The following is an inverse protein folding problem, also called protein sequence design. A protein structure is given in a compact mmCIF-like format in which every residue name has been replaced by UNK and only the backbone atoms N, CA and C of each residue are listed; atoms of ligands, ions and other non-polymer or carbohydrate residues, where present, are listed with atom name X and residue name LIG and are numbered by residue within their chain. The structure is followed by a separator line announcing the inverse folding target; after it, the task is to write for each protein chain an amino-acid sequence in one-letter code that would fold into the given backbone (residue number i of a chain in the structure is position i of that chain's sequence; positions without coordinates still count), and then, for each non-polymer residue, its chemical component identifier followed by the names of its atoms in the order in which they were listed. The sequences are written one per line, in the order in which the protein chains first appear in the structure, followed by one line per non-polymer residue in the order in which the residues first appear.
data_IF_955716344082
#
_entry.id   IF_955716344082
#
_cell.length_a   1.000
_cell.length_b   1.000
_cell.length_c   1.000
_cell.angle_alpha   90.00
_cell.angle_beta   90.00
_cell.angle_gamma   90.00
#
_symmetry.space_group_name_H-M   'P 1'
#
loop_
_entity.id
_entity.type
_entity.pdbx_description
1 polymer ?
#
# COMPACT_ATOMS: atom_id res chain seq x y z
N UNK A 1 -14.38 -30.87 -35.08
CA UNK A 1 -13.25 -30.77 -34.93
C UNK A 1 -13.15 -31.07 -33.15
N UNK A 2 -12.47 -31.82 -33.10
CA UNK A 2 -12.08 -32.91 -31.68
C UNK A 2 -12.52 -31.85 -30.17
N UNK A 3 -12.89 -31.65 -29.54
CA UNK A 3 -12.74 -31.04 -28.27
C UNK A 3 -11.52 -31.05 -27.55
N UNK A 4 -10.84 -30.14 -27.47
CA UNK A 4 -9.56 -29.63 -27.21
C UNK A 4 -9.02 -30.43 -25.60
N UNK A 5 -8.50 -31.45 -25.75
CA UNK A 5 -8.30 -32.06 -24.41
C UNK A 5 -7.68 -30.91 -23.39
N UNK A 6 -8.18 -30.69 -22.41
CA UNK A 6 -7.86 -29.92 -21.26
C UNK A 6 -6.70 -29.73 -20.72
N UNK A 7 -6.00 -31.01 -20.74
CA UNK A 7 -4.58 -31.02 -20.18
C UNK A 7 -3.68 -30.04 -21.46
N UNK A 8 -4.19 -30.16 -22.61
CA UNK A 8 -3.59 -29.23 -23.79
C UNK A 8 -3.51 -27.93 -23.02
N UNK A 9 -4.94 -27.59 -22.95
CA UNK A 9 -4.86 -26.27 -22.66
C UNK A 9 -4.37 -25.84 -22.10
N UNK A 10 -4.50 -26.67 -21.09
CA UNK A 10 -3.63 -25.79 -19.43
C UNK A 10 -2.25 -25.59 -19.80
N UNK A 11 -1.53 -26.29 -20.45
CA UNK A 11 -0.43 -26.40 -21.04
C UNK A 11 0.23 -24.98 -22.23
N UNK A 12 -0.87 -24.66 -22.82
CA UNK A 12 -0.91 -23.76 -23.68
C UNK A 12 -0.88 -22.42 -22.59
N UNK A 13 -2.28 -22.14 -22.08
CA UNK A 13 -2.19 -21.16 -21.03
C UNK A 13 -1.40 -20.70 -20.04
N UNK A 14 -0.26 -21.92 -19.19
CA UNK A 14 1.12 -21.44 -19.01
C UNK A 14 1.97 -20.96 -19.69
N UNK A 15 1.91 -20.77 -20.94
CA UNK A 15 3.00 -19.70 -21.60
C UNK A 15 2.51 -18.55 -22.04
N UNK A 16 1.41 -17.75 -21.36
CA UNK A 16 1.13 -16.63 -21.14
C UNK A 16 1.38 -15.35 -20.34
N UNK A 17 1.86 -14.20 -20.40
CA UNK A 17 2.16 -13.51 -19.83
C UNK A 17 0.87 -12.50 -19.59
N UNK A 18 0.22 -12.77 -18.10
CA UNK A 18 -0.58 -12.46 -17.30
C UNK A 18 -0.55 -12.99 -16.01
N UNK A 19 -1.31 -11.84 -15.08
CA UNK A 19 -1.58 -12.16 -13.39
C UNK A 19 -1.27 -13.43 -13.32
N UNK A 20 -1.83 -14.59 -13.75
CA UNK A 20 -2.24 -15.99 -13.73
C UNK A 20 -0.88 -16.65 -13.78
N UNK A 21 0.09 -16.55 -14.26
CA UNK A 21 1.12 -16.54 -14.67
C UNK A 21 2.82 -16.18 -14.27
N UNK A 22 2.19 -15.25 -13.62
CA UNK A 22 3.12 -14.32 -12.90
C UNK A 22 3.70 -14.64 -11.42
N UNK A 23 3.59 -15.82 -11.10
CA UNK A 23 3.73 -16.33 -9.22
C UNK A 23 3.44 -15.71 -9.02
N UNK A 24 2.28 -15.12 -8.85
CA UNK A 24 1.34 -14.61 -7.71
C UNK A 24 0.18 -15.23 -6.62
N UNK A 25 0.81 -15.40 -5.38
CA UNK A 25 -0.05 -16.54 -4.30
C UNK A 25 -1.07 -15.38 -3.86
N UNK A 26 -2.35 -15.68 -3.48
CA UNK A 26 -2.98 -15.06 -2.70
C UNK A 26 -3.44 -14.55 -1.55
N UNK A 27 -2.28 -15.57 -0.63
CA UNK A 27 -1.89 -15.18 0.85
C UNK A 27 -1.03 -13.82 1.03
N UNK A 28 -0.36 -13.81 -0.57
CA UNK A 28 1.02 -12.87 -0.40
C UNK A 28 0.16 -11.28 -1.10
N UNK A 29 -1.11 -11.48 -1.58
CA UNK A 29 -1.99 -10.06 -2.31
C UNK A 29 -1.55 -9.36 -0.52
N UNK A 30 -1.22 -7.65 -0.20
CA UNK A 30 -1.59 -6.99 0.37
C UNK A 30 -3.02 -6.27 0.49
N UNK A 31 -3.97 -7.25 1.81
CA UNK A 31 -4.96 -6.47 1.68
C UNK A 31 -6.08 -6.64 0.55
N UNK A 32 -6.00 -7.58 -0.15
CA UNK A 32 -7.15 -8.17 -1.20
C UNK A 32 -8.26 -7.59 -1.10
N UNK A 33 -8.89 -7.84 0.02
CA UNK A 33 -10.14 -7.49 0.40
C UNK A 33 -10.33 -5.51 -0.15
N UNK A 34 -9.87 -4.94 0.43
CA UNK A 34 -9.41 -3.40 0.11
C UNK A 34 -9.00 -2.75 -1.35
N UNK A 35 -8.11 -3.75 -1.85
CA UNK A 35 -7.35 -3.59 -2.91
C UNK A 35 -8.28 -3.18 -4.64
N UNK A 36 -9.62 -3.62 -3.99
CA UNK A 36 -10.66 -3.97 -5.15
C UNK A 36 -11.16 -2.64 -5.03
N UNK A 37 -11.36 -1.70 -3.90
CA UNK A 37 -12.13 -0.42 -3.54
C UNK A 37 -10.83 0.37 -4.27
N UNK A 38 -9.77 0.28 -4.01
CA UNK A 38 -8.54 1.32 -4.15
C UNK A 38 -8.23 1.24 -5.62
N UNK A 39 -8.49 0.17 -6.25
CA UNK A 39 -8.30 -0.11 -7.83
C UNK A 39 -9.59 0.73 -8.65
N UNK A 40 -10.82 0.83 -7.69
CA UNK A 40 -11.81 1.40 -8.61
C UNK A 40 -12.08 3.25 -7.82
N UNK A 41 -11.14 3.13 -7.18
CA UNK A 41 -10.79 4.48 -6.95
C UNK A 41 -9.85 5.21 -7.67
N UNK A 42 -9.13 4.06 -8.10
CA UNK A 42 -8.13 4.59 -9.21
C UNK A 42 -8.76 4.92 -10.65
N UNK A 43 -9.69 3.89 -11.31
CA UNK A 43 -10.09 4.25 -12.52
C UNK A 43 -11.37 5.57 -12.25
N UNK A 44 -11.85 5.62 -11.12
CA UNK A 44 -12.75 6.89 -10.65
C UNK A 44 -12.07 7.80 -11.24
N UNK A 45 -10.86 8.26 -10.60
CA UNK A 45 -10.28 9.56 -10.13
C UNK A 45 -8.80 9.65 -11.36
N UNK A 46 -8.08 8.62 -11.63
CA UNK A 46 -7.11 9.01 -12.56
C UNK A 46 -7.76 8.91 -14.06
N UNK A 47 -6.71 9.71 -15.10
CA UNK A 47 -6.80 9.43 -16.61
C UNK A 47 -7.33 8.24 -17.17
N UNK A 48 -7.99 8.35 -18.08
CA UNK A 48 -8.39 7.04 -18.92
C UNK A 48 -7.84 6.46 -19.29
N UNK A 49 -6.53 7.15 -19.87
CA UNK A 49 -4.96 6.32 -20.35
C UNK A 49 -4.65 5.00 -19.41
N UNK A 50 -4.93 4.65 -18.12
CA UNK A 50 -4.22 4.11 -16.82
C UNK A 50 -5.46 3.05 -16.64
N UNK A 51 -6.91 3.66 -17.74
CA UNK A 51 -8.45 2.51 -16.60
C UNK A 51 -7.75 0.57 -17.53
N UNK A 52 -7.32 0.65 -18.45
CA UNK A 52 -7.15 -0.57 -19.10
C UNK A 52 -5.92 -1.72 -18.23
N UNK A 53 -4.97 -1.15 -17.50
CA UNK A 53 -3.89 -1.75 -16.80
C UNK A 53 -5.20 -2.09 -15.50
N UNK A 54 -5.73 -1.21 -15.08
CA UNK A 54 -6.30 -1.20 -13.45
C UNK A 54 -7.60 -2.12 -13.02
N UNK A 55 -8.48 -1.95 -14.56
CA UNK A 55 -9.34 -2.84 -15.29
C UNK A 55 -8.87 -4.37 -15.03
N UNK A 56 -7.70 -4.62 -15.94
CA UNK A 56 -7.48 -6.07 -15.96
C UNK A 56 -6.69 -6.49 -14.59
N UNK A 57 -5.99 -5.52 -13.47
CA UNK A 57 -5.69 -6.19 -12.24
C UNK A 57 -6.75 -6.08 -11.56
N UNK A 58 -8.52 -5.23 -11.73
CA UNK A 58 -9.40 -6.00 -10.93
C UNK A 58 -9.76 -6.80 -11.77
N UNK A 59 -9.95 -7.38 -12.63
CA UNK A 59 -10.28 -8.57 -12.99
C UNK A 59 -9.54 -9.76 -12.47
N UNK A 60 -7.93 -9.99 -12.25
CA UNK A 60 -7.45 -10.41 -11.53
C UNK A 60 -8.02 -11.24 -9.84
N UNK A 61 -8.03 -9.62 -9.43
CA UNK A 61 -8.15 -9.77 -8.43
C UNK A 61 -9.52 -10.19 -7.44
N UNK A 62 -10.40 -10.03 -8.81
CA UNK A 62 -11.88 -10.63 -8.55
C UNK A 62 -12.16 -11.90 -8.68
N UNK A 63 -11.51 -12.51 -10.07
CA UNK A 63 -10.74 -14.05 -10.18
C UNK A 63 -10.70 -14.47 -8.68
N UNK A 64 -9.65 -13.70 -7.70
CA UNK A 64 -9.02 -14.25 -6.58
C UNK A 64 -9.86 -14.72 -5.50
N UNK A 65 -10.69 -13.71 -5.62
CA UNK A 65 -11.74 -13.49 -4.20
C UNK A 65 -12.91 -14.38 -4.85
N UNK A 66 -13.09 -15.20 -5.69
CA UNK A 66 -13.90 -16.42 -5.98
C UNK A 66 -15.07 -15.68 -7.37
N UNK A 67 -14.71 -14.84 -7.93
CA UNK A 67 -15.87 -13.91 -8.56
C UNK A 67 -15.65 -13.44 -10.31
N UNK A 68 -15.63 -14.88 -11.05
CA UNK A 68 -15.10 -14.83 -12.12
C UNK A 68 -16.39 -14.54 -12.91
N UNK A 69 -17.37 -13.51 -12.95
CA UNK A 69 -18.46 -12.72 -13.32
C UNK A 69 -17.96 -11.41 -13.40
N UNK A 70 -17.83 -11.15 -12.54
CA UNK A 70 -17.14 -9.47 -11.99
C UNK A 70 -15.89 -9.80 -12.96
N UNK A 71 -14.97 -10.65 -12.94
CA UNK A 71 -13.82 -10.70 -13.36
C UNK A 71 -14.01 -10.43 -14.75
N UNK A 72 -14.89 -11.11 -15.92
CA UNK A 72 -15.05 -11.06 -17.18
C UNK A 72 -15.78 -9.53 -17.76
N UNK A 73 -16.47 -8.95 -16.32
CA UNK A 73 -16.83 -7.68 -16.68
C UNK A 73 -15.94 -6.64 -16.61
N UNK A 74 -15.06 -6.84 -15.49
CA UNK A 74 -13.71 -6.19 -15.97
C UNK A 74 -12.73 -6.05 -16.96
N UNK A 75 -12.93 -7.22 -17.83
CA UNK A 75 -11.98 -7.29 -18.55
C UNK A 75 -12.83 -6.78 -19.91
N UNK A 76 -14.33 -6.80 -19.93
CA UNK A 76 -14.53 -6.43 -21.46
C UNK A 76 -14.89 -4.91 -21.01
N UNK A 77 -14.31 -4.47 -19.55
CA UNK A 77 -14.70 -2.63 -19.26
C UNK A 77 -13.09 -2.60 -20.39
N UNK A 78 -12.01 -3.21 -20.27
CA UNK A 78 -10.39 -3.28 -20.06
C UNK A 78 -10.57 -2.91 -21.78
N UNK A 79 -11.14 -4.36 -22.37
CA UNK A 79 -11.24 -4.19 -23.69
C UNK A 79 -12.09 -2.75 -24.29
N UNK A 80 -12.96 -2.55 -24.10
CA UNK A 80 -13.58 -1.46 -24.48
C UNK A 80 -12.80 -0.32 -24.32
N UNK A 81 -12.57 -0.24 -23.37
CA UNK A 81 -11.52 1.30 -22.95
C UNK A 81 -10.31 1.52 -24.10
N UNK A 82 -9.47 0.23 -24.44
CA UNK A 82 -8.13 0.13 -25.31
C UNK A 82 -8.57 0.53 -26.42
N UNK A 83 -10.09 -0.53 -27.33
CA UNK A 83 -10.88 -0.07 -28.10
C UNK A 83 -10.73 1.34 -28.88
N UNK A 84 -11.16 1.92 -27.62
CA UNK A 84 -11.89 3.40 -27.89
C UNK A 84 -10.70 4.43 -27.69
N UNK A 85 -9.58 4.11 -27.34
CA UNK A 85 -8.39 4.68 -27.34
C UNK A 85 -7.38 4.14 -28.22
N UNK A 86 -7.87 3.33 -29.49
CA UNK A 86 -7.79 3.24 -30.50
C UNK A 86 -6.07 2.54 -30.39
N UNK A 87 -5.64 1.83 -29.33
CA UNK A 87 -4.57 1.36 -28.71
C UNK A 87 -4.27 0.21 -29.76
N UNK A 88 -3.30 0.26 -30.12
CA UNK A 88 -1.80 -0.88 -30.83
C UNK A 88 -2.49 -2.03 -30.56
N UNK A 89 -2.21 -3.21 -31.10
CA UNK A 89 -2.56 -4.76 -31.36
C UNK A 89 -2.23 -4.97 -29.68
N UNK A 90 -0.55 -4.92 -29.25
CA UNK A 90 0.43 -5.45 -28.34
C UNK A 90 -0.20 -4.98 -27.15
N UNK A 91 -0.96 -3.67 -27.18
CA UNK A 91 -1.76 -3.30 -25.85
C UNK A 91 -2.82 -4.31 -25.05
N UNK A 92 -3.63 -5.36 -26.32
CA UNK A 92 -4.33 -6.28 -25.95
C UNK A 92 -4.29 -7.63 -24.98
N UNK A 93 -2.39 -7.65 -25.26
CA UNK A 93 -1.78 -9.27 -24.83
C UNK A 93 -2.49 -9.54 -23.52
N UNK A 94 -2.27 -8.67 -22.76
CA UNK A 94 -2.66 -9.38 -21.54
C UNK A 94 -3.65 -9.53 -20.62
N UNK A 95 -4.88 -8.31 -21.65
CA UNK A 95 -6.04 -8.26 -21.65
C UNK A 95 -6.31 -9.73 -22.29
N UNK A 96 -6.42 -10.34 -23.23
CA UNK A 96 -6.68 -11.23 -23.46
C UNK A 96 -5.75 -12.46 -23.15
N UNK A 97 -4.70 -12.88 -22.55
CA UNK A 97 -4.02 -13.65 -22.19
C UNK A 97 -5.48 -13.91 -20.32
N UNK A 98 -5.53 -13.03 -19.89
CA UNK A 98 -6.65 -12.73 -18.55
C UNK A 98 -8.27 -13.74 -18.97
N UNK A 99 -8.32 -13.20 -20.46
CA UNK A 99 -9.86 -13.53 -20.50
C UNK A 99 -9.26 -15.09 -21.08
N UNK A 100 -8.62 -15.53 -21.81
CA UNK A 100 -7.86 -17.12 -21.67
C UNK A 100 -8.08 -17.93 -20.65
N UNK A 101 -7.28 -17.21 -19.57
CA UNK A 101 -7.48 -17.92 -18.39
C UNK A 101 -8.77 -17.60 -17.26
N UNK A 102 -9.69 -16.39 -17.04
CA UNK A 102 -11.06 -16.44 -16.85
C UNK A 102 -12.34 -17.49 -17.35
N UNK A 103 -12.05 -17.92 -19.11
CA UNK A 103 -12.61 -17.98 -19.07
C UNK A 103 -12.73 -20.07 -18.74
N UNK A 104 -11.17 -20.47 -19.06
CA UNK A 104 -10.44 -21.79 -19.00
C UNK A 104 -11.16 -21.78 -17.50
N UNK A 105 -11.30 -21.20 -16.81
CA UNK A 105 -11.61 -21.51 -14.87
C UNK A 105 -13.23 -21.61 -14.75
N UNK A 106 -13.68 -20.71 -15.58
CA UNK A 106 -15.39 -20.64 -16.19
C UNK A 106 -15.59 -22.09 -16.81
N UNK A 107 -14.85 -23.49 -17.00
CA UNK A 107 -15.15 -23.89 -17.82
C UNK A 107 -15.60 -23.60 -19.13
N UNK A 108 -15.59 -22.53 -19.67
CA UNK A 108 -16.31 -21.93 -21.16
C UNK A 108 -14.83 -21.79 -22.32
N UNK A 109 -14.62 -23.21 -22.62
CA UNK A 109 -13.70 -23.51 -23.35
C UNK A 109 -13.53 -23.13 -24.59
N UNK A 110 -14.51 -22.90 -25.33
CA UNK A 110 -14.91 -22.60 -26.43
C UNK A 110 -14.05 -20.96 -26.52
N UNK A 111 -15.03 -19.99 -25.97
CA UNK A 111 -14.14 -18.62 -25.84
C UNK A 111 -12.50 -18.70 -25.60
N UNK A 112 -11.72 -19.69 -24.64
CA UNK A 112 -10.19 -20.02 -24.36
C UNK A 112 -9.65 -20.02 -25.75
N UNK A 113 -10.12 -20.80 -27.18
CA UNK A 113 -9.82 -20.64 -28.25
C UNK A 113 -9.85 -19.49 -28.92
N UNK A 114 -10.99 -18.60 -28.61
CA UNK A 114 -10.72 -17.21 -29.52
C UNK A 114 -10.25 -16.71 -29.04
N UNK A 115 -9.70 -16.39 -27.62
CA UNK A 115 -8.83 -15.33 -27.12
C UNK A 115 -7.44 -15.76 -27.71
N UNK A 116 -7.28 -17.12 -27.60
CA UNK A 116 -5.98 -17.87 -27.45
C UNK A 116 -5.32 -17.21 -29.42
N UNK A 117 -6.42 -17.31 -29.99
CA UNK A 117 -6.42 -17.03 -31.72
C UNK A 117 -5.79 -15.64 -32.10
N UNK A 118 -6.21 -14.76 -31.35
CA UNK A 118 -6.67 -13.42 -30.82
C UNK A 118 -4.80 -12.87 -30.25
N UNK A 119 -4.44 -13.44 -29.51
CA UNK A 119 -3.17 -13.82 -28.89
C UNK A 119 -1.76 -14.10 -30.19
N UNK A 120 -2.04 -15.10 -30.74
CA UNK A 120 -1.57 -15.82 -31.91
C UNK A 120 -1.78 -15.03 -33.09
N UNK A 121 -2.79 -13.96 -33.53
CA UNK A 121 -2.71 -13.43 -34.36
C UNK A 121 -1.73 -11.95 -33.84
N UNK A 122 -1.65 -11.61 -32.79
CA UNK A 122 -1.21 -10.31 -32.20
C UNK A 122 0.61 -10.65 -32.46
N UNK A 123 0.70 -12.18 -31.96
CA UNK A 123 2.09 -12.38 -31.68
C UNK A 123 3.23 -12.56 -33.63
N UNK A 124 2.27 -13.16 -34.42
CA UNK A 124 2.38 -13.39 -35.60
C UNK A 124 3.67 -12.17 -36.11
N UNK A 125 2.90 -11.00 -35.60
CA UNK A 125 3.70 -9.86 -36.05
C UNK A 125 4.67 -9.00 -35.47
N UNK A 126 5.04 -9.79 -34.34
CA UNK A 126 5.90 -9.67 -33.60
C UNK A 126 7.17 -10.40 -33.80
N UNK A 127 8.45 -9.75 -34.19
CA UNK A 127 9.70 -10.55 -33.95
C UNK A 127 10.14 -11.21 -33.00
N UNK A 128 10.43 -12.31 -33.20
CA UNK A 128 10.76 -13.09 -31.55
C UNK A 128 9.93 -13.48 -30.42
N UNK A 129 8.87 -13.27 -30.85
CA UNK A 129 7.72 -13.92 -30.05
C UNK A 129 7.79 -15.41 -29.99
N UNK A 130 7.09 -16.02 -29.31
CA UNK A 130 6.65 -17.25 -29.18
C UNK A 130 5.39 -17.71 -30.04
N UNK A 131 4.43 -18.28 -29.79
CA UNK A 131 3.21 -18.33 -30.88
C UNK A 131 2.24 -18.10 -29.72
N UNK A 132 1.97 -17.74 -28.98
CA UNK A 132 0.83 -16.72 -27.99
C UNK A 132 1.65 -15.44 -26.71
N UNK A 133 2.93 -15.80 -26.74
CA UNK A 133 3.61 -14.75 -25.47
C UNK A 133 4.64 -14.14 -26.73
N UNK A 134 4.81 -12.72 -26.15
CA UNK A 134 5.71 -11.83 -26.54
C UNK A 134 6.71 -10.85 -25.43
N UNK A 135 8.06 -10.78 -25.52
CA UNK A 135 8.66 -10.00 -24.38
C UNK A 135 8.46 -8.57 -24.93
N UNK A 136 7.70 -7.74 -24.78
CA UNK A 136 7.34 -6.56 -24.82
C UNK A 136 7.72 -5.81 -23.92
N UNK A 137 8.00 -4.14 -23.76
CA UNK A 137 7.89 -3.19 -22.85
C UNK A 137 6.64 -3.31 -22.42
N UNK A 138 5.73 -3.18 -23.41
CA UNK A 138 3.95 -2.86 -22.49
C UNK A 138 4.22 -4.11 -21.39
N UNK A 139 4.19 -5.28 -21.84
CA UNK A 139 4.02 -6.73 -20.98
C UNK A 139 4.62 -6.22 -19.98
N UNK A 140 6.03 -6.33 -19.40
CA UNK A 140 6.85 -5.78 -18.60
C UNK A 140 6.16 -4.58 -17.78
N UNK A 141 5.70 -3.61 -18.42
CA UNK A 141 4.81 -2.45 -17.98
C UNK A 141 3.51 -2.71 -16.98
N UNK A 142 2.48 -3.74 -17.50
CA UNK A 142 1.48 -4.06 -17.26
C UNK A 142 1.61 -5.04 -15.32
N UNK A 143 3.12 -5.73 -16.03
CA UNK A 143 3.78 -6.75 -14.90
C UNK A 143 3.89 -5.63 -13.68
N UNK A 144 4.55 -4.42 -13.91
CA UNK A 144 4.75 -3.90 -12.94
C UNK A 144 4.12 -3.56 -12.09
N UNK A 145 3.05 -2.67 -12.75
CA UNK A 145 2.10 -2.01 -12.53
C UNK A 145 1.30 -3.04 -11.88
N UNK A 146 1.20 -4.46 -11.94
CA UNK A 146 0.36 -5.41 -11.15
C UNK A 146 0.73 -5.27 -10.33
N UNK A 147 2.56 -6.09 -10.09
CA UNK A 147 2.67 -6.05 -9.02
C UNK A 147 2.81 -4.68 -7.98
N UNK A 148 3.23 -3.39 -8.49
CA UNK A 148 3.29 -2.48 -7.29
C UNK A 148 1.65 -2.15 -6.52
N UNK A 149 0.63 -2.49 -7.22
CA UNK A 149 -0.72 -2.65 -6.90
C UNK A 149 -1.27 -3.77 -6.17
N UNK A 150 -0.58 -4.97 -6.16
CA UNK A 150 -0.86 -6.17 -5.24
C UNK A 150 0.26 -6.00 -3.58
N UNK A 151 1.04 -5.11 -3.55
CA UNK A 151 1.58 -4.38 -2.05
C UNK A 151 2.87 -4.80 -2.02
N UNK A 152 3.75 -4.12 -1.23
CA UNK A 152 4.78 -4.05 -0.64
C UNK A 152 6.12 -5.58 -0.75
N UNK A 153 5.12 -6.51 -1.14
CA UNK A 153 6.02 -8.09 -1.33
C UNK A 153 6.52 -8.32 -2.55
N UNK A 154 5.48 -7.44 -3.66
CA UNK A 154 6.17 -7.37 -5.39
C UNK A 154 6.63 -6.04 -5.51
N UNK A 155 6.74 -5.61 -4.57
CA UNK A 155 7.54 -3.81 -4.83
C UNK A 155 9.13 -4.07 -5.68
N UNK A 156 9.84 -5.13 -5.19
CA UNK A 156 11.21 -5.37 -5.69
C UNK A 156 10.88 -6.08 -7.44
N UNK A 157 9.86 -6.86 -6.93
CA UNK A 157 9.62 -7.44 -8.51
C UNK A 157 8.61 -6.23 -9.44
N UNK A 158 7.81 -5.19 -8.92
CA UNK A 158 7.44 -4.43 -9.98
C UNK A 158 8.89 -3.12 -9.96
N UNK A 159 9.89 -2.93 -9.30
CA UNK A 159 11.02 -2.20 -9.72
C UNK A 159 11.96 -2.89 -11.09
N UNK A 160 11.89 -4.31 -11.00
CA UNK A 160 13.26 -5.08 -12.35
C UNK A 160 11.85 -4.83 -13.52
N UNK A 161 11.09 -5.29 -13.45
CA UNK A 161 9.98 -4.88 -14.34
C UNK A 161 9.87 -3.82 -15.34
N UNK A 162 9.50 -2.15 -14.33
CA UNK A 162 9.49 -0.78 -14.73
C UNK A 162 11.27 -0.96 -15.76
N UNK A 163 12.25 -1.65 -15.61
CA UNK A 163 13.38 -1.40 -15.50
C UNK A 163 13.20 -2.08 -17.31
N UNK A 164 13.31 -3.35 -17.09
CA UNK A 164 13.05 -3.85 -18.15
C UNK A 164 12.07 -2.96 -19.75
N UNK A 165 11.19 -2.06 -18.95
CA UNK A 165 9.99 -1.80 -19.65
C UNK A 165 10.47 -0.64 -20.44
N UNK A 166 11.36 0.23 -19.51
CA UNK A 166 11.86 1.31 -19.52
C UNK A 166 13.31 0.91 -20.72
N UNK A 167 14.11 -0.05 -20.37
CA UNK A 167 14.80 -0.47 -21.81
C UNK A 167 14.74 -0.75 -22.52
N UNK A 168 13.37 -0.32 -22.74
CA UNK A 168 12.77 -0.78 -24.54
C UNK A 168 11.28 0.36 -25.02
N UNK A 169 11.37 1.20 -23.99
CA UNK A 169 10.70 2.10 -24.18
C UNK A 169 10.78 3.43 -23.37
N UNK A 170 12.45 4.26 -23.06
CA UNK A 170 12.58 4.75 -21.87
C UNK A 170 12.17 6.65 -22.03
N UNK A 171 11.22 6.94 -22.74
CA UNK A 171 10.21 7.96 -22.70
C UNK A 171 8.55 7.26 -22.11
N UNK A 172 8.29 6.64 -22.35
CA UNK A 172 6.92 6.10 -21.81
C UNK A 172 6.64 6.71 -20.36
N UNK A 173 5.94 7.72 -20.36
CA UNK A 173 5.15 7.96 -19.19
C UNK A 173 4.76 7.57 -18.15
N UNK A 174 4.11 6.34 -18.39
CA UNK A 174 3.41 5.32 -17.59
C UNK A 174 4.47 4.68 -17.07
N UNK A 175 5.10 3.95 -17.68
CA UNK A 175 6.23 3.78 -16.88
C UNK A 175 7.59 4.53 -16.23
N UNK A 176 7.98 5.64 -16.67
CA UNK A 176 8.40 6.16 -15.40
C UNK A 176 7.78 7.27 -14.23
N UNK A 177 6.41 7.03 -14.32
CA UNK A 177 6.09 7.58 -13.41
C UNK A 177 5.63 5.96 -12.14
N UNK A 178 5.56 5.03 -12.76
CA UNK A 178 5.68 3.98 -12.39
C UNK A 178 6.70 3.20 -11.47
N UNK A 179 7.95 3.65 -12.42
CA UNK A 179 8.93 3.37 -11.93
C UNK A 179 9.36 4.36 -10.52
N UNK A 180 9.52 5.51 -10.77
CA UNK A 180 9.19 6.44 -9.88
C UNK A 180 8.18 6.45 -8.26
N UNK A 181 7.22 6.07 -8.51
CA UNK A 181 6.34 5.55 -7.44
C UNK A 181 6.64 4.34 -6.75
N UNK A 182 7.47 3.13 -7.16
CA UNK A 182 7.84 1.99 -6.65
C UNK A 182 9.14 2.35 -6.11
N UNK A 183 10.08 3.54 -6.52
CA UNK A 183 11.37 3.86 -6.05
C UNK A 183 10.90 4.18 -4.48
N UNK A 184 10.03 5.15 -4.67
CA UNK A 184 9.38 6.30 -4.08
C UNK A 184 9.55 5.00 -2.53
N UNK A 185 8.31 4.00 -2.90
CA UNK A 185 8.01 3.50 -2.03
C UNK A 185 8.94 2.53 -1.24
N UNK A 186 9.97 2.10 -2.17
CA UNK A 186 11.34 1.00 -1.61
C UNK A 186 12.02 1.89 -0.88
N UNK A 187 13.01 3.00 -0.71
CA UNK A 187 13.24 4.22 -0.23
C UNK A 187 12.30 4.58 1.27
N UNK A 188 11.46 4.89 1.36
CA UNK A 188 10.37 5.02 2.22
C UNK A 188 10.44 3.36 3.30
N UNK A 189 10.63 2.59 2.96
CA UNK A 189 10.79 1.13 3.73
C UNK A 189 12.50 0.90 4.27
N UNK A 190 12.81 1.43 4.05
CA UNK A 190 14.17 1.16 4.20
C UNK A 190 14.85 2.72 5.32
N UNK A 191 14.11 3.72 5.26
CA UNK A 191 14.62 5.25 5.73
C UNK A 191 14.49 4.76 7.40
N UNK A 192 14.96 4.63 8.63
CA UNK A 192 14.98 4.78 9.97
C UNK A 192 14.89 6.64 9.63
N UNK A 193 14.04 7.04 10.48
CA UNK A 193 13.41 8.39 10.86
C UNK A 193 14.71 9.03 11.23
N UNK A 194 15.94 8.75 11.29
CA UNK A 194 17.67 9.27 11.65
C UNK A 194 17.87 10.09 10.36
N UNK A 195 17.99 9.80 9.41
CA UNK A 195 18.61 10.28 8.11
C UNK A 195 18.04 11.00 6.89
N UNK A 196 17.74 11.71 7.51
CA UNK A 196 17.00 13.22 5.99
C UNK A 196 17.56 14.02 5.46
N UNK A 197 18.63 13.93 5.79
CA UNK A 197 19.67 15.01 5.03
C UNK A 197 20.65 14.95 4.16
N UNK A 198 21.51 13.46 4.12
CA UNK A 198 22.61 14.01 3.48
C UNK A 198 22.22 12.32 1.86
N UNK A 199 21.16 11.93 2.30
CA UNK A 199 20.53 10.71 1.74
C UNK A 199 19.72 11.04 -0.07
N UNK A 200 19.06 12.50 0.07
CA UNK A 200 18.00 13.27 -0.74
C UNK A 200 19.30 13.29 -1.79
N UNK A 201 20.14 13.91 -2.08
CA UNK A 201 20.87 13.72 -3.13
C UNK A 201 21.48 12.56 -3.83
N UNK A 202 21.16 11.20 -3.25
CA UNK A 202 21.44 10.57 -4.39
C UNK A 202 19.85 9.34 -4.32
N UNK A 203 19.05 9.93 -3.90
CA UNK A 203 17.20 9.00 -3.87
C UNK A 203 16.95 9.18 -6.01
N UNK A 204 17.36 7.69 -5.80
CA UNK A 204 17.01 7.06 -7.56
C UNK A 204 15.21 7.54 -7.29
N UNK A 205 14.49 7.73 -6.71
CA UNK A 205 12.88 8.01 -6.63
C UNK A 205 13.17 9.68 -7.05
N UNK A 206 13.85 10.28 -6.50
CA UNK A 206 13.74 11.94 -6.84
C UNK A 206 14.19 12.30 -8.33
N UNK A 207 15.36 11.37 -8.96
CA UNK A 207 15.60 11.41 -10.49
C UNK A 207 14.90 10.89 -11.37
N UNK A 208 13.90 9.64 -10.96
CA UNK A 208 12.61 8.93 -11.65
C UNK A 208 11.48 10.22 -11.54
N UNK A 209 11.20 10.39 -10.58
CA UNK A 209 9.88 11.54 -10.35
C UNK A 209 10.23 12.88 -10.83
N UNK A 210 11.23 13.75 -11.38
CA UNK A 210 11.46 14.34 -11.92
C UNK A 210 11.25 14.06 -13.33
N UNK A 211 12.17 13.33 -13.81
CA UNK A 211 11.78 12.52 -15.35
C UNK A 211 10.64 12.29 -15.59
N UNK A 212 9.65 11.63 -14.92
CA UNK A 212 8.23 11.70 -14.55
C UNK A 212 7.63 13.08 -15.19
N UNK A 213 7.89 14.27 -14.16
CA UNK A 213 7.34 15.54 -14.25
C UNK A 213 7.58 15.90 -15.77
N UNK A 214 8.83 15.69 -16.16
CA UNK A 214 9.45 16.43 -17.62
C UNK A 214 8.44 15.67 -18.41
N UNK A 215 7.80 14.53 -18.16
CA UNK A 215 6.99 13.97 -19.45
C UNK A 215 5.66 14.15 -19.29
N UNK A 216 5.04 13.95 -17.85
CA UNK A 216 3.58 14.65 -17.64
C UNK A 216 3.38 15.83 -16.56
N UNK A 217 4.05 17.16 -16.94
CA UNK A 217 3.92 18.22 -16.24
C UNK A 217 2.72 18.50 -15.06
N UNK A 218 1.46 17.87 -15.59
CA UNK A 218 0.03 18.16 -15.01
C UNK A 218 -0.20 17.15 -13.91
N UNK A 219 0.79 16.19 -13.55
CA UNK A 219 0.60 14.99 -13.04
C UNK A 219 0.65 15.36 -11.78
N UNK A 220 -0.29 15.64 -10.96
CA UNK A 220 -0.30 16.22 -9.43
C UNK A 220 0.15 14.90 -8.35
N UNK A 221 -0.21 13.41 -8.62
CA UNK A 221 0.24 12.30 -8.02
C UNK A 221 1.84 12.31 -7.49
N UNK A 222 2.23 12.33 -8.79
CA UNK A 222 4.01 12.89 -9.02
C UNK A 222 4.51 14.15 -8.67
N UNK A 223 3.98 14.74 -8.24
CA UNK A 223 4.35 16.52 -7.47
C UNK A 223 4.35 16.25 -5.82
N UNK A 224 3.35 15.77 -5.34
CA UNK A 224 2.99 15.27 -3.89
C UNK A 224 3.89 14.88 -3.55
N UNK A 225 4.19 13.31 -4.60
CA UNK A 225 5.12 12.62 -4.35
C UNK A 225 6.39 12.65 -4.48
N UNK A 226 7.43 13.50 -5.07
CA UNK A 226 8.33 14.20 -5.25
C UNK A 226 9.01 15.12 -4.36
N UNK A 227 7.30 16.49 -3.80
CA UNK A 227 7.66 16.96 -2.39
C UNK A 227 7.60 16.49 -1.56
N UNK A 228 7.01 15.20 -0.95
CA UNK A 228 7.52 14.42 0.05
C UNK A 228 8.76 14.12 0.25
N UNK A 229 9.46 13.55 -0.94
CA UNK A 229 11.00 13.70 -1.02
C UNK A 229 12.23 14.80 -0.71
N UNK A 230 11.59 15.97 -1.29
CA UNK A 230 12.14 17.15 -1.32
C UNK A 230 11.33 18.34 0.01
N UNK A 231 11.26 17.31 0.93
CA UNK A 231 11.02 18.09 2.09
C UNK A 231 11.99 19.37 2.79
N UNK A 232 10.94 20.65 3.61
CA UNK A 232 12.42 21.31 3.88
C UNK A 232 12.73 21.81 2.39
N UNK A 233 12.59 22.10 1.33
CA UNK A 233 12.95 22.83 0.00
C UNK A 233 11.67 23.81 -0.81
N UNK A 234 12.05 25.37 -0.94
CA UNK A 234 11.15 25.76 -1.47
C UNK A 234 10.13 25.34 -2.88
N UNK A 235 11.15 24.23 -3.88
CA UNK A 235 10.65 23.51 -4.60
C UNK A 235 9.83 22.74 -4.19
N UNK A 236 9.83 22.05 -3.06
CA UNK A 236 8.38 21.37 -2.48
C UNK A 236 7.29 21.95 -1.83
N UNK A 237 7.59 23.04 -1.77
CA UNK A 237 6.27 23.97 -1.45
C UNK A 237 5.05 24.55 -2.89
N UNK A 238 6.62 24.91 -3.91
CA UNK A 238 5.33 25.30 -4.95
C UNK A 238 5.34 23.76 -5.69
N UNK A 239 5.36 22.57 -5.24
CA UNK A 239 5.21 21.55 -6.37
C UNK A 239 3.99 21.12 -5.21
N UNK A 240 3.80 21.02 -4.23
CA UNK A 240 1.99 21.16 -3.29
C UNK A 240 1.19 22.08 -4.26
N UNK A 241 1.76 23.35 -4.11
CA UNK A 241 0.45 24.19 -4.18
C UNK A 241 0.51 23.85 -5.68
N UNK A 242 1.09 23.48 -6.75
CA UNK A 242 0.83 23.11 -8.31
C UNK A 242 -0.34 21.87 -8.33
N UNK A 243 0.09 21.23 -7.35
CA UNK A 243 -0.95 19.69 -7.13
C UNK A 243 -2.08 19.81 -6.32
N UNK A 244 -2.52 20.67 -5.66
CA UNK A 244 -3.83 21.25 -5.50
C UNK A 244 -4.55 22.33 -6.21
N UNK A 245 -3.74 23.44 -7.28
CA UNK A 245 -4.23 24.14 -8.25
C UNK A 245 -4.69 22.80 -9.24
N UNK A 246 -3.84 22.18 -9.55
CA UNK A 246 -4.46 20.89 -10.70
C UNK A 246 -5.56 19.73 -10.31
N UNK A 247 -5.29 19.42 -8.91
CA UNK A 247 -6.21 18.54 -8.65
C UNK A 247 -6.80 18.50 -7.03
N UNK A 248 -7.79 19.59 -6.44
CA UNK A 248 -7.92 19.99 -5.34
C UNK A 248 -8.50 18.92 -4.56
N UNK A 249 -9.63 17.96 -5.42
CA UNK A 249 -10.61 16.84 -4.71
C UNK A 249 -9.91 15.79 -4.74
N UNK A 250 -8.96 14.96 -5.83
CA UNK A 250 -8.76 13.67 -5.87
C UNK A 250 -8.44 13.15 -4.74
N UNK A 251 -8.70 12.52 -4.07
CA UNK A 251 -8.59 11.70 -2.18
C UNK A 251 -6.95 11.38 -2.34
N UNK A 252 -6.56 10.41 -3.42
CA UNK A 252 -4.87 10.52 -3.51
C UNK A 252 -4.15 10.99 -3.53
N UNK A 253 -4.45 12.50 -3.85
CA UNK A 253 -3.29 13.35 -3.75
C UNK A 253 -3.60 14.68 -2.58
N UNK A 254 -4.89 14.65 -2.08
CA UNK A 254 -5.31 15.31 -0.50
C UNK A 254 -4.70 14.25 0.28
N UNK A 255 -4.39 13.07 0.16
CA UNK A 255 -3.81 11.93 1.30
C UNK A 255 -2.25 12.53 1.61
N UNK A 256 -1.66 12.80 0.18
CA UNK A 256 0.20 13.27 0.40
C UNK A 256 -0.03 14.03 0.68
N UNK A 257 -0.99 15.24 0.44
CA UNK A 257 -0.61 16.91 0.42
C UNK A 257 -0.66 16.81 2.40
N UNK A 258 -1.96 16.49 3.07
CA UNK A 258 -1.71 16.15 4.30
C UNK A 258 -0.60 15.68 5.23
N UNK A 259 -0.02 14.47 4.11
CA UNK A 259 0.86 13.98 4.73
C UNK A 259 1.92 14.55 4.84
N UNK A 260 2.43 15.60 3.44
CA UNK A 260 3.56 16.53 3.45
C UNK A 260 3.39 17.21 4.57
N UNK A 261 2.43 18.69 4.83
CA UNK A 261 2.01 19.40 5.73
C UNK A 261 2.47 18.72 7.07
N UNK A 262 1.76 17.77 7.87
CA UNK A 262 2.28 17.19 8.63
C UNK A 262 3.75 16.53 9.04
N UNK A 263 4.55 16.36 8.39
CA UNK A 263 6.12 16.05 8.25
C UNK A 263 6.74 17.58 8.03
N UNK A 264 6.27 18.57 7.34
CA UNK A 264 6.87 20.22 7.45
C UNK A 264 6.14 20.87 9.03
N UNK A 265 5.66 19.61 9.92
CA UNK A 265 4.73 20.44 10.67
C UNK A 265 3.74 21.31 11.10
N UNK A 266 3.67 21.58 9.34
CA UNK A 266 2.72 23.00 9.23
C UNK A 266 1.19 22.05 9.32
N UNK A 267 1.10 21.72 10.34
CA UNK A 267 -0.45 21.54 10.72
C UNK A 267 -1.54 22.04 10.69
N UNK A 268 -1.44 23.58 10.70
CA UNK A 268 -2.98 24.46 10.20
C UNK A 268 -3.48 24.33 8.91
N UNK A 269 -2.13 24.66 7.85
CA UNK A 269 -2.29 24.67 6.86
C UNK A 269 -3.24 23.09 6.20
N UNK A 270 -2.01 22.33 7.03
CA UNK A 270 -2.99 20.61 6.58
C UNK A 270 -4.31 21.19 6.91
N UNK A 271 -4.79 21.15 7.75
CA UNK A 271 -6.26 21.62 8.72
C UNK A 271 -6.93 22.09 7.51
N UNK A 272 -6.38 23.24 6.73
CA UNK A 272 -7.02 24.23 6.38
C UNK A 272 -7.35 23.40 4.74
N UNK A 273 -6.30 23.00 4.23
CA UNK A 273 -6.28 22.29 3.42
C UNK A 273 -7.61 21.03 3.19
N UNK A 274 -7.55 20.15 4.25
CA UNK A 274 -8.35 18.85 4.77
C UNK A 274 -9.86 19.66 4.77
N UNK A 275 -10.32 20.78 5.38
CA UNK A 275 -11.33 21.00 5.75
C UNK A 275 -11.75 21.56 4.39
N UNK A 276 -11.80 22.38 3.60
CA UNK A 276 -12.04 22.56 2.12
C UNK A 276 -12.32 21.32 1.27
N UNK A 277 -11.45 20.50 1.53
CA UNK A 277 -11.84 19.14 0.78
C UNK A 277 -12.82 17.96 1.85
N UNK A 278 -13.12 18.17 3.00
CA UNK A 278 -14.37 17.80 3.88
C UNK A 278 -15.49 19.02 3.41
N UNK A 279 -15.51 20.06 3.45
CA UNK A 279 -16.97 20.85 2.14
C UNK A 279 -16.81 19.84 1.11
N UNK A 280 -17.01 19.23 0.53
CA UNK A 280 -16.82 18.73 -1.25
C UNK A 280 -16.95 17.04 -1.01
N UNK A 281 -16.35 16.54 -0.07
CA UNK A 281 -16.87 15.18 0.28
C UNK A 281 -16.78 14.96 2.15
N UNK A 282 -18.35 15.47 2.90
CA UNK A 282 -18.48 15.42 4.17
C UNK A 282 -18.24 14.21 4.77
N UNK A 283 -18.70 12.84 3.96
CA UNK A 283 -19.03 11.58 4.50
C UNK A 283 -17.33 10.79 3.85
N UNK A 284 -16.73 11.73 3.75
CA UNK A 284 -15.12 10.79 3.72
C UNK A 284 -14.45 10.30 4.78
N UNK A 285 -14.40 9.32 5.33
CA UNK A 285 -13.54 8.30 6.71
C UNK A 285 -12.45 8.92 6.30
N UNK A 286 -11.75 8.65 5.14
CA UNK A 286 -10.42 9.27 5.01
C UNK A 286 -9.65 10.55 5.17
N UNK A 287 -10.62 11.25 5.10
CA UNK A 287 -10.45 13.10 5.31
C UNK A 287 -10.10 12.98 6.87
N UNK A 288 -11.79 12.73 7.36
CA UNK A 288 -11.39 12.73 8.64
C UNK A 288 -10.46 12.19 9.12
N UNK A 289 -10.19 10.99 9.08
CA UNK A 289 -8.77 10.29 9.61
C UNK A 289 -7.56 11.18 9.54
N UNK A 290 -7.24 12.00 8.20
CA UNK A 290 -6.27 12.87 7.91
C UNK A 290 -6.35 14.06 9.04
N UNK A 291 -7.71 14.36 9.06
CA UNK A 291 -7.98 15.60 10.17
C UNK A 291 -7.47 15.05 11.19
N UNK A 292 -8.17 13.74 12.15
CA UNK A 292 -7.59 13.70 13.61
C UNK A 292 -6.18 13.17 13.44
N UNK A 293 -5.31 12.87 12.57
CA UNK A 293 -4.10 13.02 12.74
C UNK A 293 -3.26 14.42 12.91
N UNK A 294 -3.79 15.48 12.40
CA UNK A 294 -3.02 16.91 12.36
C UNK A 294 -3.43 17.09 13.96
N UNK A 295 -4.96 17.07 14.62
CA UNK A 295 -5.06 16.97 15.56
C UNK A 295 -4.45 16.30 16.46
N UNK A 296 -4.04 15.21 16.45
CA UNK A 296 -3.03 14.13 17.15
C UNK A 296 -1.92 14.89 17.46
N UNK A 297 -1.53 15.44 15.91
CA UNK A 297 -0.11 15.81 16.25
C UNK A 297 0.48 17.27 17.04
N UNK A 298 -0.57 17.74 16.51
CA UNK A 298 -0.84 19.64 17.22
C UNK A 298 -0.81 18.89 18.97
N UNK A 299 -1.86 18.24 19.60
CA UNK A 299 -1.87 17.51 20.73
C UNK A 299 0.22 17.30 21.33
N UNK A 300 0.64 16.15 20.61
CA UNK A 300 1.86 15.51 20.81
C UNK A 300 2.71 16.90 21.18
N UNK A 301 2.92 17.95 20.09
CA UNK A 301 3.69 19.25 20.46
C UNK A 301 3.03 20.30 21.25
N UNK A 302 1.60 20.50 21.59
CA UNK A 302 1.40 20.87 22.97
C UNK A 302 2.08 20.53 24.27
N UNK A 303 1.98 18.86 24.40
CA UNK A 303 2.65 18.17 25.28
C UNK A 303 4.30 18.16 25.69
N UNK A 304 4.33 18.32 24.17
CA UNK A 304 6.13 18.64 24.36
C UNK A 304 6.77 20.03 25.48
N UNK A 305 6.22 20.77 24.71
CA UNK A 305 6.25 22.37 24.84
C UNK A 305 5.59 22.53 26.86
N UNK A 306 4.38 21.58 27.15
CA UNK A 306 4.30 21.51 28.37
C UNK A 306 5.48 20.90 29.43
N UNK A 307 6.18 19.88 28.51
CA UNK A 307 7.00 19.04 29.33
C UNK A 307 8.24 20.05 29.48
N UNK A 308 8.47 20.69 28.09
CA UNK A 308 9.95 21.80 28.15
C UNK A 308 9.52 23.11 29.05
N UNK A 309 8.78 23.78 28.63
CA UNK A 309 8.80 25.13 29.82
C UNK A 309 8.15 25.15 30.76
N UNK A 310 7.42 23.57 31.12
CA UNK A 310 6.58 23.94 32.30
C UNK A 310 4.84 24.60 32.02
N UNK A 311 4.63 24.37 31.28
CA UNK A 311 3.40 25.80 30.53
C UNK A 311 2.14 24.72 30.26
N UNK A 312 1.35 24.73 31.44
CA UNK A 312 0.13 23.87 31.00
C UNK A 312 -0.75 24.78 29.32
N UNK A 313 -0.91 23.97 28.70
CA UNK A 313 -1.76 24.65 27.24
C UNK A 313 -3.52 24.95 27.97
N UNK A 314 -4.29 25.21 27.88
CA UNK A 314 -5.47 25.74 28.32
C UNK A 314 -6.53 25.08 26.95
N UNK A 315 -5.68 24.89 25.49
CA UNK A 315 -6.49 24.36 25.03
C UNK A 315 -6.90 22.49 24.77
N UNK A 316 -5.79 21.93 25.49
CA UNK A 316 -5.38 20.65 25.46
C UNK A 316 -6.68 20.06 26.09
N UNK A 317 -7.44 20.20 26.20
CA UNK A 317 -8.69 19.69 26.54
C UNK A 317 -9.73 19.70 25.39
N UNK A 318 -9.65 20.95 24.26
CA UNK A 318 -10.89 21.04 23.28
C UNK A 318 -9.89 20.04 22.38
N UNK A 319 -8.35 20.32 22.09
CA UNK A 319 -7.58 19.33 20.95
C UNK A 319 -7.67 17.66 21.09
N UNK A 320 -8.11 17.59 22.53
CA UNK A 320 -7.96 16.03 22.96
C UNK A 320 -9.54 15.84 22.13
N UNK A 321 -10.54 16.60 22.00
CA UNK A 321 -12.12 16.54 21.72
C UNK A 321 -12.00 16.27 20.36
N UNK A 322 -11.12 17.15 19.75
CA UNK A 322 -10.96 17.06 18.26
C UNK A 322 -10.60 15.82 17.79
N UNK A 323 -9.70 15.46 18.42
CA UNK A 323 -8.95 13.95 17.87
C UNK A 323 -10.15 12.84 18.24
N UNK A 324 -10.80 12.93 19.47
CA UNK A 324 -11.79 12.03 19.11
C UNK A 324 -13.05 11.86 18.19
N UNK A 325 -13.53 13.10 17.82
CA UNK A 325 -14.52 13.34 16.91
C UNK A 325 -13.95 12.93 15.76
N UNK A 326 -12.57 13.59 15.29
CA UNK A 326 -12.27 13.35 13.66
C UNK A 326 -12.16 11.41 13.80
N UNK A 327 -11.37 11.06 14.70
CA UNK A 327 -11.15 9.35 14.28
C UNK A 327 -12.58 8.97 14.65
N UNK A 328 -13.25 9.40 15.18
CA UNK A 328 -15.07 8.46 16.05
C UNK A 328 -15.67 8.49 14.70
N UNK A 329 -15.53 9.43 13.47
CA UNK A 329 -16.52 9.90 12.24
C UNK A 329 -15.83 9.29 11.53
N UNK A 330 -14.33 8.76 11.34
CA UNK A 330 -13.75 8.07 10.83
C UNK A 330 -13.82 6.38 10.64
N UNK A 331 -14.14 6.48 12.03
CA UNK A 331 -14.60 4.88 12.16
C UNK A 331 -15.85 4.54 12.10
N UNK A 332 -16.77 5.83 12.18
CA UNK A 332 -18.39 5.60 12.02
C UNK A 332 -18.31 4.81 10.41
N UNK A 333 -18.09 5.71 9.41
CA UNK A 333 -17.94 5.91 8.01
C UNK A 333 -17.12 4.78 7.39
N UNK A 334 -16.36 4.01 7.96
CA UNK A 334 -15.41 3.18 7.91
C UNK A 334 -14.95 2.22 8.92
N UNK A 335 -15.79 1.27 9.41
CA UNK A 335 -15.59 0.68 10.68
C UNK A 335 -14.42 -0.62 10.74
N UNK A 336 -14.30 -1.06 8.95
CA UNK A 336 -13.02 -1.98 8.96
C UNK A 336 -11.69 -1.09 9.15
N UNK A 337 -11.53 -0.11 9.17
CA UNK A 337 -10.42 0.64 9.35
C UNK A 337 -9.83 0.29 10.60
N UNK A 338 -8.80 -0.82 10.62
CA UNK A 338 -8.06 -0.83 12.05
C UNK A 338 -6.74 0.22 12.39
N UNK A 339 -6.73 1.01 11.44
CA UNK A 339 -5.87 1.88 12.34
C UNK A 339 -6.63 3.50 12.24
N UNK A 340 -7.84 3.56 12.07
CA UNK A 340 -8.54 4.05 12.59
C UNK A 340 -9.41 4.12 14.04
N UNK A 341 -9.78 2.71 13.93
CA UNK A 341 -9.96 2.64 15.03
C UNK A 341 -8.72 2.33 16.61
N UNK A 342 -7.68 1.87 15.84
CA UNK A 342 -6.55 2.16 17.03
C UNK A 342 -6.15 3.91 17.42
N UNK A 343 -6.51 4.61 16.56
CA UNK A 343 -6.08 5.95 16.80
C UNK A 343 -6.94 6.29 17.81
N UNK A 344 -8.54 5.93 17.30
CA UNK A 344 -9.86 6.40 18.42
C UNK A 344 -9.56 5.83 19.62
N UNK A 345 -8.81 4.67 20.12
CA UNK A 345 -8.81 4.14 21.01
C UNK A 345 -7.61 5.29 21.87
N UNK A 346 -6.73 5.40 21.06
CA UNK A 346 -5.43 6.20 21.74
C UNK A 346 -6.01 7.39 22.23
N UNK A 347 -6.94 8.06 21.10
CA UNK A 347 -7.48 9.13 21.48
C UNK A 347 -8.29 9.76 22.85
N UNK A 348 -9.57 8.46 22.75
CA UNK A 348 -9.75 7.88 24.14
C UNK A 348 -9.27 8.01 25.65
N UNK A 349 -8.19 7.02 25.25
CA UNK A 349 -6.93 7.07 26.51
C UNK A 349 -6.10 8.44 26.64
N UNK A 350 -6.29 9.50 25.52
CA UNK A 350 -5.87 10.95 25.69
C UNK A 350 -6.92 11.27 26.62
N UNK A 351 -8.47 11.35 26.15
CA UNK A 351 -9.24 11.53 26.69
C UNK A 351 -9.91 11.33 28.50
N UNK A 352 -9.23 10.28 28.97
CA UNK A 352 -9.39 9.70 29.91
C UNK A 352 -10.23 8.51 29.91
N UNK A 353 -11.24 8.35 28.87
CA UNK A 353 -12.17 7.72 28.75
C UNK A 353 -11.18 5.92 28.66
N UNK A 354 -11.09 5.40 29.42
CA UNK A 354 -9.94 4.12 29.46
C UNK A 354 -10.89 3.10 29.20
N UNK A 355 -11.98 3.47 29.95
CA UNK A 355 -12.89 1.82 29.58
C UNK A 355 -13.16 1.70 27.84
N UNK A 356 -13.61 3.01 27.31
CA UNK A 356 -13.92 2.90 25.55
C UNK A 356 -12.72 2.33 25.31
N UNK A 357 -11.59 3.23 25.18
CA UNK A 357 -10.38 3.26 24.39
C UNK A 357 -10.20 1.45 24.65
N UNK A 358 -10.21 0.53 25.91
CA UNK A 358 -9.43 -0.95 26.25
C UNK A 358 -10.78 -1.44 25.18
N UNK A 359 -11.96 -1.51 25.39
CA UNK A 359 -13.07 -1.74 24.93
C UNK A 359 -12.65 -1.89 23.27
N UNK A 360 -11.92 -0.99 22.66
CA UNK A 360 -11.52 -1.07 21.46
C UNK A 360 -10.41 -2.28 20.84
N UNK A 361 -9.49 -1.76 21.56
CA UNK A 361 -8.69 -2.90 21.76
C UNK A 361 -8.50 -4.48 22.08
N UNK A 362 -9.52 -4.73 23.06
CA UNK A 362 -9.99 -6.08 23.32
C UNK A 362 -11.10 -6.67 22.56
N UNK A 363 -12.09 -5.86 21.73
CA UNK A 363 -12.82 -6.43 20.54
C UNK A 363 -12.17 -6.57 19.35
N UNK A 364 -10.99 -5.83 18.93
CA UNK A 364 -10.04 -5.71 17.83
C UNK A 364 -8.85 -7.14 18.04
N UNK A 365 -9.03 -7.65 19.35
CA UNK A 365 -8.06 -8.37 19.07
C UNK A 365 -8.69 -10.16 19.07
N UNK A 366 -9.86 -9.76 19.94
CA UNK A 366 -11.02 -10.96 19.66
C UNK A 366 -11.48 -11.57 18.34
N UNK A 367 -11.05 -10.17 17.34
CA UNK A 367 -11.09 -10.83 15.77
C UNK A 367 -10.14 -12.24 15.29
N UNK A 368 -10.65 -12.99 15.22
CA UNK A 368 -9.70 -14.05 14.37
C UNK A 368 -9.29 -13.98 13.12
N UNK A 369 -10.01 -12.61 12.48
CA UNK A 369 -9.60 -12.66 11.37
C UNK A 369 -8.46 -11.54 10.40
N UNK A 370 -8.35 -11.20 11.74
CA UNK A 370 -7.01 -10.03 12.08
C UNK A 370 -6.07 -10.04 11.22
N UNK A 371 -5.87 -9.84 10.49
CA UNK A 371 -4.39 -10.07 9.56
C UNK A 371 -3.19 -9.91 10.50
N UNK A 372 -1.84 -10.59 10.46
CA UNK A 372 -0.51 -10.46 11.22
C UNK A 372 -0.38 -9.05 11.62
N UNK A 373 0.10 -7.97 10.73
CA UNK A 373 0.53 -7.18 10.35
C UNK A 373 -0.37 -6.15 10.99
N UNK A 374 -1.96 -5.99 11.14
CA UNK A 374 -2.33 -5.36 11.59
C UNK A 374 -2.52 -6.03 13.48
N UNK A 375 -2.68 -7.22 13.97
CA UNK A 375 -2.88 -7.84 15.42
C UNK A 375 -1.31 -7.37 15.59
N UNK A 376 -0.27 -7.11 14.95
CA UNK A 376 0.85 -6.61 15.07
C UNK A 376 0.55 -5.41 15.97
N UNK A 377 0.46 -4.54 14.48
CA UNK A 377 -0.32 -3.07 15.03
C UNK A 377 -1.07 -2.61 16.43
N UNK A 378 -2.13 -3.54 16.22
CA UNK A 378 -2.99 -3.42 17.71
C UNK A 378 -2.30 -3.93 18.98
N UNK A 379 -1.54 -5.09 18.99
CA UNK A 379 -0.69 -5.33 20.59
C UNK A 379 0.11 -4.55 21.01
N UNK A 380 0.76 -3.82 20.01
CA UNK A 380 1.98 -2.52 19.85
C UNK A 380 1.34 -1.29 20.75
N UNK A 381 0.00 -1.16 20.11
CA UNK A 381 -0.57 0.19 20.53
C UNK A 381 -1.34 0.19 21.77
N UNK A 382 -1.48 -1.82 21.91
CA UNK A 382 -2.30 -2.04 23.20
C UNK A 382 -1.32 -1.71 24.17
N UNK A 383 -0.13 -1.77 23.70
CA UNK A 383 1.10 -2.44 25.05
C UNK A 383 1.27 -0.97 25.54
N UNK A 384 1.31 -0.19 24.58
CA UNK A 384 1.68 1.55 24.90
C UNK A 384 0.39 2.16 25.49
N UNK A 385 -0.87 1.34 25.52
CA UNK A 385 -1.70 2.49 26.02
C UNK A 385 -1.81 1.68 27.78
N UNK A 386 -1.51 0.15 27.93
CA UNK A 386 -1.11 -0.14 29.03
C UNK A 386 -0.27 0.49 29.75
N UNK A 387 0.82 0.73 29.07
CA UNK A 387 2.10 1.17 29.68
C UNK A 387 1.77 2.91 30.79
N UNK A 388 1.31 3.69 28.89
CA UNK A 388 1.35 5.01 29.64
C UNK A 388 -0.10 5.39 30.21
N UNK A 389 -1.07 4.66 30.03
CA UNK A 389 -2.84 5.37 30.33
C UNK A 389 -2.94 4.58 31.40
N UNK A 390 -3.21 3.15 31.67
CA UNK A 390 -3.52 2.09 32.36
C UNK A 390 -2.09 2.38 33.69
N UNK A 391 -1.13 2.13 33.40
CA UNK A 391 0.13 1.61 34.46
C UNK A 391 -0.05 0.44 34.38
N UNK A 392 -0.41 -0.52 33.90
CA UNK A 392 -0.46 -2.02 33.73
C UNK A 392 0.71 -2.90 33.28
N UNK A 393 1.88 -2.86 33.86
CA UNK A 393 3.18 -3.04 33.55
C UNK A 393 3.21 -4.50 32.95
N UNK A 394 2.69 -5.49 33.95
CA UNK A 394 2.90 -6.76 33.12
C UNK A 394 1.91 -7.16 32.41
N UNK A 395 0.79 -6.48 32.23
CA UNK A 395 -0.09 -7.13 30.64
C UNK A 395 0.43 -6.02 29.56
N UNK A 396 1.48 -4.47 29.98
CA UNK A 396 2.04 -4.24 28.69
C UNK A 396 2.80 -4.95 28.05
N UNK A 397 3.65 -5.93 29.16
CA UNK A 397 5.11 -6.59 28.74
C UNK A 397 4.17 -7.72 28.21
N UNK A 398 3.25 -7.94 28.10
CA UNK A 398 2.59 -9.53 27.66
C UNK A 398 1.68 -9.23 26.33
N UNK A 399 1.49 -7.99 26.19
CA UNK A 399 0.98 -7.56 24.38
C UNK A 399 2.57 -7.04 24.32
N UNK A 400 3.39 -6.67 24.60
CA UNK A 400 4.57 -6.32 23.90
C UNK A 400 5.07 -7.83 23.25
N UNK A 401 4.83 -8.39 24.17
CA UNK A 401 5.78 -9.98 23.66
C UNK A 401 4.83 -10.52 22.42
N UNK A 402 3.38 -10.28 22.65
CA UNK A 402 2.86 -10.99 21.37
C UNK A 402 2.57 -10.02 19.97
N UNK A 403 3.32 -8.69 20.42
CA UNK A 403 3.85 -8.47 19.08
C UNK A 403 4.93 -8.25 18.83
N UNK A 404 5.80 -8.62 19.57
CA UNK A 404 7.53 -9.10 18.92
C UNK A 404 7.51 -10.59 18.39
N UNK A 405 6.42 -11.39 18.60
CA UNK A 405 6.84 -13.11 18.22
C UNK A 405 5.96 -12.69 16.86
N UNK A 406 5.26 -11.85 16.33
CA UNK A 406 4.99 -11.68 14.74
C UNK A 406 5.96 -11.44 14.12
N UNK A 407 6.36 -12.82 12.84
CA UNK A 407 7.41 -11.86 12.56
C UNK A 407 8.00 -11.25 11.36
N UNK A 408 6.93 -10.40 11.02
CA UNK A 408 6.96 -9.30 10.51
C UNK A 408 7.70 -8.34 11.22
N UNK A 409 8.74 -8.03 9.87
CA UNK A 409 10.08 -6.91 10.59
C UNK A 409 9.21 -5.30 10.33
N UNK A 410 8.54 -4.99 11.29
CA UNK A 410 7.72 -3.70 10.97
C UNK A 410 8.14 -2.47 12.06
N UNK A 411 8.35 -1.63 12.26
CA UNK A 411 8.11 -0.13 13.38
C UNK A 411 7.37 -0.75 14.36
N UNK A 412 6.70 -1.49 14.62
CA UNK A 412 5.61 -1.78 15.52
C UNK A 412 6.76 -2.88 16.22
N UNK A 413 7.15 -3.97 15.76
CA UNK A 413 7.67 -4.91 15.76
C UNK A 413 9.18 -4.44 16.75
N UNK A 414 9.76 -3.36 15.93
CA UNK A 414 11.05 -2.18 16.93
C UNK A 414 10.93 -1.57 17.75
N UNK A 415 9.18 -1.25 17.55
CA UNK A 415 9.01 -0.38 18.77
C UNK A 415 8.64 -1.12 20.26
N UNK A 416 7.52 -2.60 19.88
CA UNK A 416 7.55 -3.41 20.50
C UNK A 416 8.85 -3.84 21.68
N UNK A 417 9.86 -4.02 20.92
CA UNK A 417 11.05 -4.74 21.25
C UNK A 417 12.12 -3.72 22.13
N UNK A 418 12.39 -2.74 22.01
CA UNK A 418 12.50 -1.20 22.66
C UNK A 418 12.07 -0.99 24.19
N UNK A 419 10.43 -1.00 23.89
CA UNK A 419 9.80 -1.22 25.12
C UNK A 419 9.32 -2.05 26.01
N UNK A 420 10.19 -3.44 25.53
CA UNK A 420 10.06 -4.65 26.33
C UNK A 420 11.68 -4.09 27.23
N UNK A 421 12.58 -4.02 26.32
CA UNK A 421 14.28 -3.55 26.91
C UNK A 421 14.19 -2.38 27.80
N UNK A 422 12.80 -1.71 28.03
CA UNK A 422 12.77 -0.66 28.61
C UNK A 422 12.26 -0.79 29.95
N UNK A 423 11.13 -1.87 30.11
CA UNK A 423 10.43 -2.40 31.29
C UNK A 423 11.16 -3.40 31.83
N UNK A 424 11.84 -4.09 31.14
CA UNK A 424 13.17 -5.40 31.90
C UNK A 424 13.68 -4.89 32.69
N UNK A 425 14.33 -3.39 31.96
CA UNK A 425 15.75 -2.58 32.83
C UNK A 425 14.96 -2.62 34.19
N UNK A 426 13.51 -1.61 34.48
CA UNK A 426 12.86 -1.00 35.32
C UNK A 426 12.58 -2.03 36.55
N UNK A 427 11.98 -3.29 35.64
CA UNK A 427 11.56 -4.38 36.68
C UNK A 427 12.30 -5.54 37.48
N UNK A 428 13.42 -5.05 36.62
CA UNK A 428 14.79 -6.39 37.51
C UNK A 428 15.21 -6.93 36.26
N UNK A 429 14.05 -7.23 35.59
CA UNK A 429 13.93 -9.15 34.76
C UNK A 429 14.51 -8.18 32.78
N UNK A 430 15.67 -7.85 33.16
CA UNK A 430 16.30 -7.80 31.69
C UNK A 430 16.74 -8.78 31.50
N UNK A 431 17.65 -9.85 32.23
CA UNK A 431 18.00 -10.86 31.55
C UNK A 431 16.92 -11.63 30.98
N UNK A 432 15.95 -12.04 31.40
CA UNK A 432 14.85 -12.82 30.73
C UNK A 432 14.51 -11.79 29.38
N UNK A 433 14.00 -10.80 29.53
CA UNK A 433 13.65 -9.68 28.36
C UNK A 433 14.66 -10.16 27.20
N UNK A 434 16.04 -9.60 27.52
CA UNK A 434 16.96 -10.35 26.18
C UNK A 434 16.87 -11.49 26.19
N UNK A 435 17.07 -12.81 26.43
CA UNK A 435 16.85 -14.08 26.50
C UNK A 435 15.71 -14.28 25.48
N UNK A 436 14.21 -13.67 25.85
CA UNK A 436 12.93 -13.71 25.13
C UNK A 436 13.35 -13.10 23.71
N UNK A 437 14.09 -11.44 23.28
CA UNK A 437 14.44 -11.17 22.36
C UNK A 437 14.88 -11.59 21.06
N UNK A 438 16.49 -12.40 21.69
CA UNK A 438 17.53 -13.12 21.16
C UNK A 438 16.77 -14.22 20.82
N UNK A 439 15.77 -14.81 21.61
CA UNK A 439 15.32 -16.35 20.91
C UNK A 439 14.13 -16.31 19.91
N UNK A 440 13.69 -15.00 19.94
CA UNK A 440 12.46 -14.61 18.76
C UNK A 440 13.38 -14.16 17.70
N UNK A 441 14.59 -13.26 17.31
CA UNK A 441 15.35 -13.36 16.28
C UNK A 441 15.65 -14.51 15.82
N UNK A 442 16.63 -15.29 16.65
CA UNK A 442 17.48 -16.38 15.94
C UNK A 442 15.97 -17.28 15.26
N UNK A 443 14.64 -17.53 15.39
CA UNK A 443 13.68 -17.85 15.00
C UNK A 443 13.11 -17.60 13.73
N UNK A 444 13.80 -16.44 13.50
CA UNK A 444 12.99 -15.65 12.41
C UNK A 444 14.24 -15.61 11.11
N UNK A 445 15.87 -15.76 11.92
CA UNK A 445 16.67 -16.14 10.83
C UNK A 445 16.49 -17.20 10.43
N UNK A 446 16.37 -18.07 11.26
CA UNK A 446 16.08 -19.65 10.99
C UNK A 446 15.12 -20.11 9.82
N UNK A 447 13.71 -19.74 10.16
CA UNK A 447 13.00 -19.25 9.03
C UNK A 447 13.17 -18.86 7.50
N UNK A 448 13.96 -17.78 7.77
CA UNK A 448 14.80 -17.12 6.41
C UNK A 448 15.16 -17.92 5.70
N UNK A 449 16.50 -18.38 6.46
CA UNK A 449 17.26 -18.98 5.75
C UNK A 449 16.61 -20.74 5.42
N UNK A 450 15.62 -21.23 6.07
CA UNK A 450 14.65 -22.04 5.29
C UNK A 450 13.92 -21.72 4.01
N UNK A 451 13.26 -20.70 3.81
CA UNK A 451 12.33 -19.96 3.29
C UNK A 451 13.74 -20.52 1.93
N UNK A 452 15.06 -19.61 2.20
CA UNK A 452 16.08 -18.90 0.85
C UNK A 452 17.06 -20.66 0.48
N UNK A 453 16.82 -21.43 1.22
CA UNK A 453 17.15 -23.02 1.40
C UNK A 453 16.31 -23.59 -0.05
N UNK A 454 14.84 -23.50 0.17
CA UNK A 454 13.67 -23.74 -0.36
C UNK A 454 13.84 -23.28 -1.50
N UNK A 455 13.55 -22.15 -1.63
CA UNK A 455 14.17 -20.91 -3.07
C UNK A 455 14.97 -21.80 -4.28
N UNK A 456 16.11 -21.97 -3.42
CA UNK A 456 17.36 -22.37 -3.86
C UNK A 456 17.05 -24.42 -4.43
N UNK A 457 16.27 -24.77 -3.50
CA UNK A 457 15.98 -26.44 -3.95
C UNK A 457 14.87 -26.33 -5.28
N UNK A 458 14.04 -25.23 -5.41
CA UNK A 458 13.08 -24.86 -6.29
C UNK A 458 13.58 -25.13 -8.03
N UNK A 459 15.15 -24.87 -7.98
CA UNK A 459 15.90 -24.80 -9.13
C UNK A 459 16.60 -25.99 -9.48
N UNK A 460 16.06 -26.79 -10.12
CA UNK A 460 16.48 -28.16 -10.70
C UNK A 460 15.40 -29.17 -9.96
N UNK A 461 14.24 -29.45 -10.41
CA UNK A 461 13.85 -30.68 -11.18
C UNK A 461 12.98 -30.76 -11.99
#
# INVERSE_FOLDING_TARGET
MGVPNNADLKAKLRKLECPFTWDIEKHEIEDLDNTSEKLLDRVKFCPRKYHGTYLNILAFVSHMKGNNESALEFLHKAEATLKADKQVPTAFLVTYANFAWVHYQSGNLGDVGTYLCKLEEICKGVPGSSQYSCTLPVVHGEKAWTFLRLGAKYYKRAKVNFQKALEGDPENVSFNIGYGVVLYRLEHMVQDDRLRSEESRRSEAVTQLRKALLLDPANAEVMVLLALKLQQSEESCELIKDALRLSPDVPQVMRYVAKYFRAERSTDASLEVLGRALEQAPNSSFLHHQIGLCHKQQLIEMLKEEREYHIRSPLKGAKVKECVHDFSKAVELKPTNIYAQVNLAEAYGDNQQLYEAEKIFTELLKDGSLREADRQHVCTAYGLFLMYKKKAQDRAIAEFKSAYQIKIQSRDRKQAGAKLAQLGNRAGAASQIQAFLRAEDKRISETEDLSAAFDRGMKFK
#
